data_IF_454590145758
#
_entry.id   IF_454590145758
#
_cell.length_a   1.000
_cell.length_b   1.000
_cell.length_c   1.000
_cell.angle_alpha   90.00
_cell.angle_beta   90.00
_cell.angle_gamma   90.00
#
_symmetry.space_group_name_H-M   'P 1'
#
loop_
_entity.id
_entity.type
_entity.pdbx_description
1 polymer ?
#
# COMPACT_ATOMS: atom_id res chain seq x y z
N UNK A 1 -6.03 -14.20 73.98
CA UNK A 1 -4.73 -14.72 73.27
C UNK A 1 -5.36 -16.19 71.78
N UNK A 2 -4.92 -15.71 70.54
CA UNK A 2 -5.13 -16.33 69.43
C UNK A 2 -6.02 -16.56 69.15
N UNK A 3 -6.93 -15.90 67.72
CA UNK A 3 -7.69 -16.88 66.87
C UNK A 3 -7.04 -17.95 66.14
N UNK A 4 -8.20 -18.59 65.59
CA UNK A 4 -8.18 -18.59 64.04
C UNK A 4 -9.29 -18.98 63.58
N UNK A 5 -10.20 -18.19 62.75
CA UNK A 5 -9.74 -18.02 61.29
C UNK A 5 -10.10 -19.27 60.50
N UNK A 6 -11.27 -19.49 59.95
CA UNK A 6 -12.03 -20.38 58.55
C UNK A 6 -12.35 -19.46 57.45
N UNK A 7 -11.64 -19.40 56.56
CA UNK A 7 -11.66 -18.24 55.40
C UNK A 7 -12.29 -19.03 53.96
N UNK A 8 -13.69 -19.13 53.72
CA UNK A 8 -14.34 -19.13 52.67
C UNK A 8 -13.75 -19.21 51.28
N UNK A 9 -13.06 -19.95 50.92
CA UNK A 9 -12.31 -20.18 49.56
C UNK A 9 -13.55 -20.66 48.44
N UNK A 10 -13.89 -19.43 47.62
CA UNK A 10 -14.10 -19.71 46.25
C UNK A 10 -13.06 -19.50 45.34
N UNK A 11 -13.03 -20.53 45.05
CA UNK A 11 -12.14 -20.48 43.78
C UNK A 11 -12.54 -20.62 42.18
N UNK A 12 -12.91 -19.19 41.91
CA UNK A 12 -13.39 -19.03 40.63
C UNK A 12 -12.01 -19.80 39.52
N UNK A 13 -12.02 -20.35 38.73
CA UNK A 13 -11.28 -20.59 37.59
C UNK A 13 -11.56 -19.77 36.53
N UNK A 14 -10.55 -18.78 36.37
CA UNK A 14 -10.90 -17.98 34.87
C UNK A 14 -9.97 -18.95 34.26
N UNK A 15 -10.48 -19.69 33.30
CA UNK A 15 -10.28 -20.14 31.96
C UNK A 15 -10.03 -18.52 31.38
N UNK A 16 -8.56 -17.75 31.27
CA UNK A 16 -8.16 -16.95 30.05
C UNK A 16 -7.91 -17.75 28.54
N UNK A 17 -8.96 -17.48 27.98
CA UNK A 17 -9.16 -17.63 26.52
C UNK A 17 -7.70 -16.58 26.21
N UNK A 18 -6.60 -17.19 25.59
CA UNK A 18 -5.72 -16.63 25.28
C UNK A 18 -5.90 -16.59 23.65
N UNK A 19 -6.86 -15.54 23.32
CA UNK A 19 -7.10 -14.99 22.19
C UNK A 19 -5.70 -14.92 21.85
N UNK A 20 -5.34 -15.93 20.46
CA UNK A 20 -4.41 -15.40 19.45
C UNK A 20 -4.62 -14.00 18.98
N UNK A 21 -3.76 -13.08 19.66
CA UNK A 21 -4.26 -11.79 18.67
C UNK A 21 -3.45 -11.97 17.29
N UNK A 22 -4.05 -12.48 16.35
CA UNK A 22 -3.46 -12.63 14.92
C UNK A 22 -3.13 -11.20 14.54
N UNK A 23 -2.13 -10.57 15.49
CA UNK A 23 -1.67 -8.92 14.31
C UNK A 23 -0.77 -9.01 13.23
N UNK A 24 -1.47 -9.07 12.32
CA UNK A 24 -0.78 -8.59 10.73
C UNK A 24 -0.27 -7.35 10.92
N UNK A 25 0.94 -7.23 10.00
CA UNK A 25 1.43 -6.30 9.55
C UNK A 25 1.08 -5.44 8.37
N UNK A 26 0.15 -4.60 9.12
CA UNK A 26 -0.78 -3.58 7.91
C UNK A 26 0.18 -2.10 7.84
N UNK A 27 1.21 -2.37 6.55
CA UNK A 27 2.04 -1.13 6.36
C UNK A 27 0.82 0.69 6.23
N UNK A 28 0.85 1.22 6.96
CA UNK A 28 0.43 2.44 6.52
C UNK A 28 0.78 3.08 5.28
N UNK A 29 -0.37 3.76 4.52
CA UNK A 29 0.32 4.67 3.61
C UNK A 29 0.60 6.57 3.00
N UNK A 30 1.36 6.61 2.79
CA UNK A 30 1.80 8.27 2.81
C UNK A 30 2.25 8.58 1.70
N UNK A 31 1.18 9.22 0.74
CA UNK A 31 1.73 9.11 -0.85
C UNK A 31 2.03 10.92 -0.95
N UNK A 32 3.41 10.70 -1.63
CA UNK A 32 4.56 12.27 -0.78
C UNK A 32 4.10 13.06 -2.38
N UNK A 33 3.89 12.60 -3.40
CA UNK A 33 3.70 13.43 -4.28
C UNK A 33 4.47 13.16 -5.80
N UNK A 34 3.99 14.49 -6.53
CA UNK A 34 4.97 13.96 -8.21
C UNK A 34 6.37 15.03 -7.87
N UNK A 35 6.80 14.86 -8.76
CA UNK A 35 8.19 15.93 -8.96
C UNK A 35 7.13 16.55 -9.85
N UNK A 36 8.10 17.99 -10.60
CA UNK A 36 7.14 19.74 -10.76
C UNK A 36 6.35 19.10 -11.96
N UNK A 37 6.95 18.01 -12.71
CA UNK A 37 6.68 18.20 -14.44
C UNK A 37 5.84 16.82 -14.14
N UNK A 38 5.16 16.36 -13.17
CA UNK A 38 4.60 14.92 -12.99
C UNK A 38 5.84 14.00 -14.03
N UNK A 39 6.50 13.59 -13.97
CA UNK A 39 7.56 12.89 -14.82
C UNK A 39 8.49 11.47 -13.33
N UNK A 40 7.44 11.86 -12.10
CA UNK A 40 7.68 11.03 -11.42
C UNK A 40 6.64 11.10 -9.99
N UNK A 41 6.37 9.60 -9.42
CA UNK A 41 5.50 9.67 -8.64
C UNK A 41 6.10 9.13 -7.54
N UNK A 42 5.85 9.52 -5.99
CA UNK A 42 6.55 9.18 -4.90
C UNK A 42 5.45 9.12 -3.76
N UNK A 43 6.01 7.70 -2.93
CA UNK A 43 4.96 7.45 -2.24
C UNK A 43 5.64 6.52 -0.99
N UNK A 44 5.34 6.51 0.31
CA UNK A 44 5.61 6.18 1.81
C UNK A 44 5.28 4.53 1.94
N UNK A 45 5.68 3.60 2.47
CA UNK A 45 4.70 3.17 3.41
C UNK A 45 5.95 2.57 4.51
N UNK A 46 5.32 2.63 5.81
CA UNK A 46 5.90 2.52 7.07
C UNK A 46 4.86 1.88 7.83
N UNK A 47 5.57 1.72 8.92
CA UNK A 47 4.99 0.42 10.02
C UNK A 47 6.13 -0.08 11.23
N UNK A 48 5.24 -1.08 12.28
CA UNK A 48 6.17 -1.68 13.10
C UNK A 48 6.33 -3.04 12.57
N UNK A 49 7.37 -3.84 12.43
CA UNK A 49 7.06 -5.33 11.97
C UNK A 49 6.30 -6.07 13.51
N UNK A 50 5.84 -6.91 12.94
CA UNK A 50 4.70 -7.24 14.28
C UNK A 50 5.52 -8.90 14.73
N UNK A 51 6.23 -9.47 14.09
CA UNK A 51 7.31 -10.43 14.77
C UNK A 51 8.58 -10.13 15.17
N UNK A 52 8.84 -8.44 15.36
CA UNK A 52 10.30 -8.18 15.30
C UNK A 52 9.77 -6.92 16.22
N UNK A 53 9.05 -6.18 16.33
CA UNK A 53 8.94 -4.52 17.34
C UNK A 53 9.81 -3.65 16.49
N UNK A 54 10.21 -4.00 15.28
CA UNK A 54 11.25 -2.93 14.58
C UNK A 54 10.41 -2.21 13.58
N UNK A 55 10.62 -0.69 13.57
CA UNK A 55 9.94 -0.02 13.01
C UNK A 55 10.77 0.18 11.26
N UNK A 56 10.30 0.66 10.71
CA UNK A 56 10.42 0.30 9.32
C UNK A 56 9.60 1.82 8.69
N UNK A 57 10.64 2.11 7.48
CA UNK A 57 9.93 2.65 6.53
C UNK A 57 10.72 2.75 4.92
N UNK A 58 9.73 2.63 3.75
CA UNK A 58 10.03 2.46 2.43
C UNK A 58 9.80 3.41 1.77
N UNK A 59 10.20 4.55 1.20
CA UNK A 59 10.11 5.47 -0.18
C UNK A 59 9.97 4.60 -1.49
N UNK A 60 8.99 4.94 -2.55
CA UNK A 60 9.34 4.48 -3.79
C UNK A 60 9.23 5.95 -4.85
N UNK A 61 9.79 5.64 -5.91
CA UNK A 61 10.26 6.64 -6.63
C UNK A 61 9.56 5.98 -7.98
N UNK A 62 8.71 6.26 -8.72
CA UNK A 62 8.60 5.66 -9.81
C UNK A 62 8.13 6.41 -11.15
N UNK A 63 9.05 6.07 -12.32
CA UNK A 63 8.59 7.19 -13.50
C UNK A 63 7.60 6.72 -13.96
N UNK A 64 6.51 7.81 -14.60
CA UNK A 64 5.44 7.44 -14.85
C UNK A 64 4.87 8.28 -16.25
N UNK A 65 5.89 7.70 -16.97
CA UNK A 65 5.89 7.16 -18.51
C UNK A 65 6.20 5.66 -18.69
N UNK A 66 6.99 5.00 -17.58
CA UNK A 66 7.36 3.54 -18.05
C UNK A 66 7.33 2.59 -16.92
N UNK A 67 6.75 3.19 -15.74
CA UNK A 67 6.34 2.49 -14.62
C UNK A 67 7.06 1.65 -13.97
N UNK A 68 8.66 2.28 -14.48
CA UNK A 68 9.69 1.47 -13.43
C UNK A 68 10.24 2.38 -11.81
N UNK A 69 11.06 1.73 -10.89
CA UNK A 69 11.46 2.41 -9.85
C UNK A 69 12.75 3.32 -10.32
N UNK A 70 12.98 4.37 -10.20
CA UNK A 70 14.50 5.29 -10.41
C UNK A 70 15.42 4.59 -9.51
N UNK A 71 16.62 4.72 -10.70
CA UNK A 71 17.83 4.01 -10.13
C UNK A 71 17.85 4.39 -8.61
N UNK A 72 18.63 3.07 -7.46
CA UNK A 72 18.36 3.86 -6.66
C UNK A 72 17.19 3.80 -5.12
N UNK A 73 16.33 3.16 -6.19
CA UNK A 73 14.98 2.64 -4.72
C UNK A 73 14.16 1.32 -5.38
N UNK A 74 13.42 1.19 -4.56
CA UNK A 74 12.96 1.96 -3.33
C UNK A 74 13.69 2.05 -2.10
N UNK A 75 13.99 3.14 -1.66
CA UNK A 75 14.52 3.25 -0.54
C UNK A 75 13.98 2.59 0.44
N UNK A 76 14.64 1.55 1.25
CA UNK A 76 14.20 0.92 2.05
C UNK A 76 14.84 1.23 3.83
N UNK A 77 14.35 1.38 4.79
CA UNK A 77 14.83 1.63 5.84
C UNK A 77 14.34 0.41 7.01
N UNK A 78 14.87 -0.39 8.06
CA UNK A 78 14.41 -0.70 9.04
C UNK A 78 15.56 -0.96 9.94
N UNK A 79 15.04 -0.26 11.03
CA UNK A 79 15.95 -0.21 12.20
C UNK A 79 16.05 -1.39 13.43
N UNK A 80 16.90 -2.29 13.35
CA UNK A 80 16.85 -3.19 14.01
C UNK A 80 17.34 -3.57 15.48
N UNK A 81 16.60 -2.35 16.04
CA UNK A 81 16.77 -1.90 17.99
C UNK A 81 15.00 -1.40 17.95
N UNK A 82 14.52 -2.54 19.05
CA UNK A 82 13.32 -1.48 19.52
C UNK A 82 13.41 -0.57 19.85
N UNK A 83 14.07 -0.10 20.73
CA UNK A 83 14.07 1.29 21.19
C UNK A 83 14.02 1.92 20.19
N UNK A 84 14.31 1.86 19.03
CA UNK A 84 13.80 2.71 17.98
C UNK A 84 12.66 3.15 17.42
N UNK A 85 12.39 4.48 16.66
CA UNK A 85 11.26 5.19 16.78
C UNK A 85 10.55 4.86 15.63
N UNK A 86 9.43 4.60 15.23
CA UNK A 86 8.96 4.88 13.37
C UNK A 86 9.24 6.10 12.84
N UNK A 87 9.13 7.13 13.82
CA UNK A 87 9.38 8.42 13.37
C UNK A 87 11.31 8.33 12.95
N UNK A 88 12.01 7.65 13.27
CA UNK A 88 13.83 7.58 12.86
C UNK A 88 13.39 6.95 11.81
N UNK A 89 13.11 5.96 11.61
CA UNK A 89 12.73 5.28 10.51
C UNK A 89 12.23 5.59 9.49
N UNK A 90 11.53 6.45 9.38
CA UNK A 90 10.41 7.39 8.31
C UNK A 90 11.69 8.62 8.05
N UNK A 91 12.34 9.27 8.78
CA UNK A 91 13.24 10.59 8.72
C UNK A 91 14.65 10.05 8.35
N UNK A 92 15.29 8.90 8.26
CA UNK A 92 16.18 8.60 7.57
C UNK A 92 15.71 8.08 6.23
N UNK A 93 14.53 7.22 6.04
CA UNK A 93 13.99 7.23 4.65
C UNK A 93 13.88 8.58 3.75
N UNK A 94 13.06 9.80 4.27
CA UNK A 94 13.27 10.76 3.85
C UNK A 94 14.62 11.73 3.51
N UNK A 95 15.80 11.69 4.31
CA UNK A 95 16.86 12.03 4.48
C UNK A 95 17.80 11.33 3.06
N UNK A 96 17.94 10.10 2.79
CA UNK A 96 17.98 9.59 1.88
C UNK A 96 17.34 9.42 0.69
N UNK A 97 15.90 9.97 0.43
CA UNK A 97 14.82 10.24 -0.50
C UNK A 97 15.40 11.80 -0.93
N UNK A 98 15.96 13.10 -0.34
CA UNK A 98 15.87 13.85 -1.04
C UNK A 98 17.24 14.34 -2.02
N UNK A 99 18.15 12.75 -1.93
CA UNK A 99 18.80 12.85 -3.41
C UNK A 99 18.11 12.66 -4.54
N UNK A 100 16.43 11.96 -3.95
CA UNK A 100 16.30 11.50 -5.87
C UNK A 100 15.20 12.20 -6.20
N UNK A 101 14.01 12.59 -5.27
CA UNK A 101 13.76 13.97 -5.54
C UNK A 101 13.17 14.66 -3.63
N UNK A 102 13.28 15.97 -3.98
CA UNK A 102 13.12 16.36 -2.97
C UNK A 102 11.99 16.46 -2.07
N UNK A 103 11.78 16.38 -0.76
CA UNK A 103 10.49 16.11 -0.36
C UNK A 103 9.80 17.68 -0.35
N UNK A 104 10.29 18.56 -0.71
CA UNK A 104 9.85 19.77 -0.45
C UNK A 104 9.00 19.96 -1.88
N UNK A 105 9.88 19.66 -2.84
CA UNK A 105 9.13 19.62 -4.44
C UNK A 105 7.95 18.68 -4.32
N UNK A 106 8.04 17.35 -3.90
CA UNK A 106 6.89 16.34 -3.88
C UNK A 106 5.98 16.68 -2.81
N UNK A 107 6.01 17.48 -2.28
CA UNK A 107 5.25 18.44 -1.08
C UNK A 107 4.40 19.58 -1.50
N UNK A 108 5.04 20.38 -2.68
CA UNK A 108 4.58 21.54 -3.46
C UNK A 108 3.84 21.23 -4.77
N UNK A 109 3.93 19.67 -5.30
CA UNK A 109 3.34 18.50 -6.68
C UNK A 109 2.77 17.62 -6.06
N UNK A 110 2.42 17.86 -4.74
CA UNK A 110 1.54 16.59 -3.92
C UNK A 110 0.30 15.95 -5.04
N UNK A 111 -0.10 16.90 -5.77
CA UNK A 111 -1.73 16.33 -7.03
C UNK A 111 -2.65 16.11 -6.40
N UNK A 112 -3.73 15.48 -6.22
CA UNK A 112 -4.84 15.02 -5.86
C UNK A 112 -5.12 13.69 -5.62
N UNK A 113 -5.62 13.64 -4.59
CA UNK A 113 -5.77 11.84 -4.04
C UNK A 113 -7.64 12.21 -4.46
N UNK A 114 -7.78 11.57 -5.75
CA UNK A 114 -8.96 11.53 -6.62
C UNK A 114 -9.95 10.41 -5.85
N UNK A 115 -9.46 9.42 -5.20
CA UNK A 115 -9.99 8.11 -4.89
C UNK A 115 -9.01 7.34 -3.80
N UNK A 116 -9.98 7.06 -2.14
CA UNK A 116 -9.16 6.45 -1.52
C UNK A 116 -10.31 5.48 -1.02
N UNK A 117 -9.72 4.13 -0.66
CA UNK A 117 -10.41 2.79 -0.16
C UNK A 117 -9.14 2.29 0.79
N UNK A 118 -9.32 2.51 2.04
CA UNK A 118 -8.19 2.24 3.18
C UNK A 118 -8.52 0.22 3.21
N UNK A 119 -7.52 -0.04 3.51
CA UNK A 119 -8.03 -1.44 4.27
C UNK A 119 -8.75 -1.90 5.08
N UNK A 120 -9.03 -0.79 5.65
CA UNK A 120 -10.08 -1.09 6.79
C UNK A 120 -11.25 -0.40 6.28
N UNK A 121 -11.68 -0.28 5.04
CA UNK A 121 -12.83 0.02 4.44
C UNK A 121 -13.78 -1.47 4.05
N UNK A 122 -14.68 -1.66 4.28
CA UNK A 122 -15.81 -3.08 3.68
C UNK A 122 -16.51 -2.99 3.01
N UNK A 123 -17.13 -1.55 2.56
CA UNK A 123 -18.47 -1.68 1.20
C UNK A 123 -17.87 -0.99 0.23
N UNK A 124 -16.41 -0.83 -0.09
CA UNK A 124 -16.33 -0.59 -1.45
C UNK A 124 -15.92 -1.79 -1.86
N UNK A 125 -16.34 -1.78 -3.92
CA UNK A 125 -15.60 -2.81 -4.09
C UNK A 125 -13.99 -2.57 -4.37
N UNK A 126 -13.41 -3.71 -3.85
CA UNK A 126 -11.77 -3.44 -4.00
C UNK A 126 -11.04 -3.53 -5.51
N UNK A 127 -11.99 -4.40 -6.54
CA UNK A 127 -11.46 -4.46 -7.46
C UNK A 127 -11.86 -3.58 -8.53
N UNK A 128 -12.67 -2.62 -8.07
CA UNK A 128 -12.91 -1.44 -9.19
C UNK A 128 -13.14 -0.25 -8.33
N UNK A 129 -12.66 1.00 -8.89
CA UNK A 129 -12.45 2.15 -8.71
C UNK A 129 -12.74 3.07 -9.52
N UNK A 130 -14.09 3.87 -9.38
CA UNK A 130 -14.45 5.34 -10.32
C UNK A 130 -13.89 6.55 -9.83
N UNK A 131 -13.33 7.38 -10.23
CA UNK A 131 -12.74 8.63 -9.56
C UNK A 131 -13.31 9.84 -10.32
N UNK A 132 -13.88 11.32 -10.22
CA UNK A 132 -13.66 12.46 -10.99
C UNK A 132 -12.38 12.77 -11.05
N UNK A 133 -11.02 12.93 -11.51
CA UNK A 133 -9.59 13.62 -11.66
C UNK A 133 -9.57 14.31 -10.73
N UNK A 134 -10.38 15.57 -10.45
CA UNK A 134 -10.38 16.64 -9.99
C UNK A 134 -11.67 16.76 -9.06
N UNK A 135 -11.25 17.83 -7.85
CA UNK A 135 -12.79 18.23 -7.20
C UNK A 135 -13.36 19.38 -8.01
N UNK A 136 -13.69 19.37 -8.81
CA UNK A 136 -14.32 20.89 -9.59
C UNK A 136 -16.33 20.20 -9.93
N UNK A 137 -17.12 21.61 -9.81
CA UNK A 137 -18.40 21.36 -9.94
C UNK A 137 -18.38 21.25 -11.71
N UNK A 138 -19.66 20.64 -11.84
CA UNK A 138 -19.51 20.08 -13.12
C UNK A 138 -18.17 19.63 -14.30
N UNK A 139 -17.60 18.30 -14.12
CA UNK A 139 -16.71 17.88 -14.54
C UNK A 139 -16.25 18.01 -15.97
N UNK A 140 -15.54 18.80 -16.22
CA UNK A 140 -15.18 18.78 -17.26
C UNK A 140 -13.86 17.50 -18.11
N UNK A 141 -13.41 16.70 -17.08
CA UNK A 141 -12.23 15.76 -17.64
C UNK A 141 -13.51 14.17 -17.54
N UNK A 142 -12.99 13.66 -18.22
CA UNK A 142 -13.82 12.16 -18.51
C UNK A 142 -13.26 11.44 -16.90
N UNK A 143 -14.16 10.46 -16.28
CA UNK A 143 -14.11 9.94 -15.00
C UNK A 143 -12.71 8.31 -15.35
N UNK A 144 -11.49 8.68 -14.55
CA UNK A 144 -11.11 7.46 -14.64
C UNK A 144 -11.95 6.35 -13.67
N UNK A 145 -11.90 5.26 -14.65
CA UNK A 145 -12.31 3.89 -14.04
C UNK A 145 -10.80 3.12 -14.36
N UNK A 146 -10.77 2.13 -13.22
CA UNK A 146 -9.73 1.29 -13.12
C UNK A 146 -10.36 0.06 -12.74
N UNK A 147 -9.80 -1.36 -13.19
CA UNK A 147 -10.27 -2.61 -12.83
C UNK A 147 -9.40 -3.49 -12.46
N UNK A 148 -9.55 -4.07 -11.50
CA UNK A 148 -8.25 -4.66 -10.77
C UNK A 148 -8.72 -6.72 -11.07
N UNK A 149 -8.85 -7.89 -11.73
CA UNK A 149 -8.72 -9.01 -11.51
C UNK A 149 -7.45 -9.36 -10.87
N UNK A 150 -7.45 -10.25 -10.04
CA UNK A 150 -6.51 -11.86 -9.34
C UNK A 150 -6.14 -12.44 -10.58
N UNK A 151 -4.92 -12.67 -10.79
CA UNK A 151 -4.82 -14.35 -11.70
C UNK A 151 -4.28 -15.10 -10.83
N UNK A 152 -4.49 -16.43 -10.58
CA UNK A 152 -3.77 -17.39 -9.74
C UNK A 152 -2.47 -17.68 -10.74
N UNK A 153 -1.63 -17.69 -9.64
CA UNK A 153 0.12 -17.72 -9.91
C UNK A 153 0.64 -18.89 -8.62
N UNK A 154 0.32 -20.03 -8.61
CA UNK A 154 0.57 -20.97 -7.55
C UNK A 154 1.55 -21.42 -7.65
N UNK A 155 2.17 -21.49 -8.86
CA UNK A 155 3.39 -22.37 -8.95
C UNK A 155 4.64 -21.08 -8.61
N UNK A 156 4.26 -19.98 -8.10
CA UNK A 156 5.54 -18.92 -7.74
C UNK A 156 6.74 -20.00 -6.88
N UNK A 157 7.23 -19.83 -7.07
CA UNK A 157 9.02 -20.16 -6.71
C UNK A 157 8.60 -19.55 -5.35
N UNK A 158 9.29 -20.45 -3.90
CA UNK A 158 8.85 -19.97 -2.67
C UNK A 158 7.85 -19.83 -2.06
N UNK A 159 6.56 -20.07 -2.73
CA UNK A 159 5.35 -19.80 -2.19
C UNK A 159 4.72 -21.32 -2.10
N UNK A 160 5.34 -22.61 -2.78
CA UNK A 160 4.66 -23.86 -2.88
C UNK A 160 4.66 -24.50 -1.19
N UNK A 161 4.51 -23.68 -0.31
CA UNK A 161 4.46 -24.70 1.06
C UNK A 161 3.30 -23.82 1.31
N UNK A 162 3.30 -22.19 0.94
CA UNK A 162 1.72 -21.77 1.37
C UNK A 162 0.50 -21.67 0.76
N UNK A 163 -0.75 -21.38 1.23
CA UNK A 163 -1.98 -21.51 0.40
C UNK A 163 -1.96 -20.54 -1.20
N UNK A 164 -3.29 -20.09 -1.46
CA UNK A 164 -3.70 -19.56 -2.54
C UNK A 164 -2.26 -18.30 -2.82
N UNK A 165 -1.83 -18.37 -4.05
CA UNK A 165 -0.59 -17.06 -4.13
C UNK A 165 -1.35 -16.42 -6.00
N UNK A 166 -1.55 -15.04 -5.64
CA UNK A 166 -2.31 -14.30 -6.54
C UNK A 166 -1.14 -13.51 -7.41
N UNK A 167 -1.10 -13.19 -8.83
CA UNK A 167 -1.11 -12.00 -9.34
C UNK A 167 -1.70 -10.94 -9.92
N UNK A 168 -1.70 -9.89 -10.10
CA UNK A 168 -3.16 -9.45 -10.62
C UNK A 168 -2.97 -8.53 -12.13
N UNK A 169 -3.97 -8.19 -12.83
CA UNK A 169 -4.02 -7.20 -13.75
C UNK A 169 -4.78 -5.83 -13.36
N UNK A 170 -3.88 -4.77 -13.91
CA UNK A 170 -4.77 -3.81 -13.91
C UNK A 170 -5.02 -2.87 -14.83
N UNK A 171 -6.25 -2.50 -15.39
CA UNK A 171 -6.93 -2.27 -16.65
C UNK A 171 -7.43 -0.62 -16.35
N UNK A 172 -7.18 -0.02 -17.39
CA UNK A 172 -7.73 1.58 -17.31
C UNK A 172 -9.08 1.14 -18.29
N UNK A 173 -10.37 1.53 -17.66
CA UNK A 173 -11.25 1.70 -18.59
C UNK A 173 -12.10 3.35 -18.67
N UNK A 174 -11.89 2.99 -20.78
CA UNK A 174 -13.14 4.71 -20.51
C UNK A 174 -14.21 4.30 -20.89
N UNK A 175 -15.07 4.25 -20.17
CA UNK A 175 -16.65 3.77 -19.71
C UNK A 175 -17.75 4.60 -20.93
N UNK A 176 -17.76 4.87 -21.97
CA UNK A 176 -18.32 5.60 -22.76
C UNK A 176 -18.41 4.41 -24.39
N UNK A 177 -19.33 4.95 -25.56
CA UNK A 177 -19.17 4.35 -26.71
C UNK A 177 -17.77 4.54 -27.38
N UNK A 178 -17.21 3.75 -28.33
CA UNK A 178 -15.81 3.90 -28.66
C UNK A 178 -15.15 4.33 -27.89
N UNK A 179 -14.82 3.97 -26.21
CA UNK A 179 -14.19 3.99 -25.36
C UNK A 179 -12.98 2.80 -25.61
N UNK A 180 -12.03 2.79 -24.96
CA UNK A 180 -10.50 1.53 -24.83
C UNK A 180 -10.76 1.41 -23.82
N UNK A 181 -10.43 0.16 -23.43
CA UNK A 181 -9.76 -0.52 -22.18
C UNK A 181 -8.49 -0.52 -22.87
N UNK A 182 -7.55 -0.31 -21.45
CA UNK A 182 -5.71 0.02 -21.35
C UNK A 182 -5.09 -0.54 -20.35
N UNK A 183 -4.62 -1.94 -20.92
CA UNK A 183 -3.56 -2.75 -20.08
C UNK A 183 -2.54 -1.85 -19.08
N UNK A 184 -2.93 -1.68 -18.53
CA UNK A 184 -1.58 -0.79 -17.70
C UNK A 184 -0.38 -1.97 -16.69
N UNK A 185 -1.10 -3.25 -16.35
CA UNK A 185 -0.53 -4.19 -15.64
C UNK A 185 -0.88 -4.94 -15.54
N UNK A 186 0.36 -6.59 -15.78
CA UNK A 186 -0.48 -7.54 -15.81
C UNK A 186 1.25 -8.69 -15.40
N UNK A 187 0.86 -9.32 -14.10
CA UNK A 187 2.00 -9.94 -13.55
C UNK A 187 1.94 -11.21 -14.84
N UNK A 188 3.04 -11.24 -14.96
CA UNK A 188 3.99 -13.05 -15.51
C UNK A 188 4.13 -13.52 -15.00
N UNK A 189 5.02 -13.08 -13.51
CA UNK A 189 5.29 -13.89 -12.55
C UNK A 189 5.41 -12.79 -11.27
N UNK A 190 5.76 -13.36 -10.36
CA UNK A 190 5.74 -12.44 -8.83
C UNK A 190 6.84 -12.35 -8.60
N UNK A 191 7.40 -10.58 -8.72
CA UNK A 191 8.65 -10.49 -7.86
C UNK A 191 8.91 -10.61 -6.72
N UNK A 192 9.95 -11.41 -6.94
CA UNK A 192 10.64 -11.72 -5.30
C UNK A 192 10.33 -10.71 -3.63
N UNK A 193 10.32 -8.98 -4.38
CA UNK A 193 10.33 -8.02 -3.48
C UNK A 193 8.66 -7.94 -3.02
N UNK A 194 7.75 -8.78 -4.13
CA UNK A 194 6.37 -8.77 -3.53
C UNK A 194 6.08 -10.14 -2.04
N UNK A 195 6.90 -10.74 -2.08
CA UNK A 195 7.25 -11.65 -1.18
C UNK A 195 5.96 -13.21 -1.97
N UNK A 196 5.00 -13.75 -0.82
CA UNK A 196 3.88 -14.27 -1.51
C UNK A 196 2.65 -14.06 -1.47
N UNK A 197 2.07 -12.93 -2.45
CA UNK A 197 1.40 -12.09 -2.36
C UNK A 197 -0.36 -13.18 -2.32
N UNK A 198 -1.37 -13.58 -1.37
CA UNK A 198 -3.00 -13.48 -1.54
C UNK A 198 -4.07 -12.73 -1.84
N UNK A 199 -3.61 -11.90 -2.44
CA UNK A 199 -4.96 -10.36 -2.29
C UNK A 199 -4.33 -9.48 -2.34
N UNK A 200 -5.46 -9.07 -3.76
CA UNK A 200 -4.86 -7.03 -3.84
C UNK A 200 -6.17 -6.35 -4.17
N UNK A 201 -6.09 -5.40 -3.52
CA UNK A 201 -7.39 -4.13 -3.43
C UNK A 201 -6.81 -3.07 -4.42
N UNK A 202 -7.53 -2.12 -5.51
CA UNK A 202 -7.48 -0.47 -4.96
C UNK A 202 -7.39 0.17 -4.01
N UNK A 203 -6.60 0.56 -3.41
CA UNK A 203 -6.68 1.33 -2.35
C UNK A 203 -6.82 3.34 -2.41
N UNK A 204 -6.22 3.64 -3.40
CA UNK A 204 -5.77 4.75 -3.76
C UNK A 204 -6.00 5.05 -5.50
N UNK A 205 -6.62 6.59 -6.02
CA UNK A 205 -5.96 7.09 -7.17
C UNK A 205 -5.18 8.44 -6.89
N UNK A 206 -4.42 8.63 -7.40
CA UNK A 206 -3.73 9.82 -7.14
C UNK A 206 -3.71 10.87 -8.61
N UNK A 207 -4.23 11.37 -9.17
CA UNK A 207 -3.36 12.31 -10.29
C UNK A 207 -2.80 13.80 -10.11
N UNK A 208 -2.25 13.86 -11.19
CA UNK A 208 -1.92 14.96 -11.39
C UNK A 208 -1.98 15.98 -12.70
N UNK A 209 -2.38 17.50 -12.05
CA UNK A 209 -2.66 18.06 -13.23
C UNK A 209 -1.55 19.32 -13.15
N UNK A 210 -1.22 19.97 -14.80
CA UNK A 210 -0.32 20.39 -14.90
C UNK A 210 -1.29 22.34 -15.80
N UNK A 211 -1.56 22.19 -16.48
CA UNK A 211 -1.86 22.72 -17.25
C UNK A 211 -3.66 21.79 -17.73
N UNK A 212 -3.61 20.92 -18.02
CA UNK A 212 -4.72 19.82 -17.84
C UNK A 212 -4.16 18.31 -17.05
N UNK A 213 -4.85 17.45 -16.65
CA UNK A 213 -4.64 16.25 -16.50
C UNK A 213 -3.82 15.52 -17.19
N UNK A 214 -2.64 15.38 -15.99
CA UNK A 214 -1.31 14.90 -17.21
C UNK A 214 -0.80 13.28 -16.77
N UNK A 215 -0.66 12.74 -15.59
CA UNK A 215 -0.58 11.66 -14.89
C UNK A 215 -1.42 11.22 -13.87
N UNK A 216 -1.18 9.85 -13.37
CA UNK A 216 -1.60 9.34 -12.23
C UNK A 216 -0.97 8.24 -12.01
N UNK A 217 -1.40 7.98 -10.55
CA UNK A 217 -1.04 6.45 -10.05
C UNK A 217 -1.71 5.89 -8.81
N UNK A 218 -2.19 4.83 -9.48
CA UNK A 218 -2.93 3.74 -8.59
C UNK A 218 -2.28 2.93 -7.52
N UNK A 219 -2.64 3.57 -6.08
CA UNK A 219 -2.23 2.56 -4.88
C UNK A 219 -2.93 1.01 -4.76
N UNK A 220 -2.09 0.37 -4.96
CA UNK A 220 -2.32 -0.78 -4.82
C UNK A 220 -2.25 -1.48 -3.36
N UNK A 221 -3.05 -1.73 -2.67
CA UNK A 221 -2.83 -2.70 -1.24
C UNK A 221 -2.79 -4.74 -1.54
N UNK A 222 -1.74 -4.85 -1.12
CA UNK A 222 -1.39 -6.10 -1.11
C UNK A 222 -1.26 -6.63 -0.35
N UNK A 223 -2.10 -7.25 0.08
CA UNK A 223 -2.02 -8.68 1.11
C UNK A 223 -1.41 -9.70 1.20
N UNK A 224 -0.26 -10.52 1.90
CA UNK A 224 0.69 -11.74 1.66
C UNK A 224 0.75 -12.19 2.98
N UNK A 225 1.33 -13.56 2.97
CA UNK A 225 1.54 -14.22 4.08
C UNK A 225 2.36 -13.59 5.09
N UNK A 226 2.02 -13.04 6.45
CA UNK A 226 3.36 -13.03 7.14
C UNK A 226 3.39 -13.72 7.90
N UNK A 227 4.18 -13.68 9.28
CA UNK A 227 4.52 -14.73 10.90
C UNK A 227 3.39 -14.94 11.28
N UNK A 228 2.59 -14.02 11.73
CA UNK A 228 1.63 -14.30 12.98
C UNK A 228 0.43 -13.58 12.41
N UNK A 229 0.14 -12.83 11.40
CA UNK A 229 -0.52 -12.75 10.38
C UNK A 229 -1.02 -12.38 9.28
N UNK A 230 -1.56 -11.93 8.50
CA UNK A 230 -1.55 -11.26 6.89
C UNK A 230 -0.66 -10.05 7.27
N UNK A 231 0.04 -9.81 6.27
CA UNK A 231 0.93 -8.87 6.26
C UNK A 231 0.00 -7.89 4.75
N UNK A 232 0.01 -6.36 4.83
CA UNK A 232 -0.58 -5.85 3.91
C UNK A 232 0.59 -4.92 3.47
N UNK A 233 0.72 -4.74 2.15
CA UNK A 233 2.01 -3.75 1.66
C UNK A 233 1.44 -3.26 0.62
N UNK A 234 2.02 -1.58 0.10
CA UNK A 234 1.61 -0.98 -0.95
C UNK A 234 2.67 -0.95 -1.95
N UNK A 235 2.14 -0.93 -3.24
CA UNK A 235 2.35 -0.82 -4.69
C UNK A 235 2.08 0.21 -5.50
N UNK A 236 2.52 0.71 -6.39
CA UNK A 236 1.81 1.59 -7.17
C UNK A 236 2.30 1.49 -8.67
N UNK A 237 1.02 1.61 -9.63
CA UNK A 237 1.17 1.59 -11.23
C UNK A 237 0.58 2.82 -11.28
N UNK A 238 1.45 3.21 -12.35
CA UNK A 238 1.55 5.06 -13.18
C UNK A 238 1.49 4.92 -14.41
N UNK A 239 0.58 6.02 -14.71
CA UNK A 239 0.35 6.35 -16.23
C UNK A 239 0.31 7.52 -16.41
N UNK A 240 0.42 8.08 -17.70
CA UNK A 240 0.31 9.48 -17.98
C UNK A 240 -1.20 9.77 -19.35
N UNK A 241 -1.62 10.76 -19.23
CA UNK A 241 -2.75 11.05 -20.30
C UNK A 241 -2.73 12.07 -21.35
#
# INVERSE_FOLDING_TARGET
>A
MRIPVLICTWLLAQLATVATAGAGDVAELEILGFSKDGGVFAFEEYGVQDGSGYPYASRYYIDTVTDSFLKGTPIRVRLDDEAATLDAARLQARQKGEAIVSQAELAASRGITAGFSPVTELSSDPFRMVVNPRPIFSPVDDPLEFRLDEIPMNDTEGCQSQGEINGFRLLRIVAKDGGKTELLHEDKSIPKSRGCPNGYRIGAVQTFSMQGLSAYAVLIAVRQYGFEGPDFRWIAVTGRL
#
